data_IF_687020545008
#
_entry.id   IF_687020545008
#
_cell.length_a   1.000
_cell.length_b   1.000
_cell.length_c   1.000
_cell.angle_alpha   90.00
_cell.angle_beta   90.00
_cell.angle_gamma   90.00
#
_symmetry.space_group_name_H-M   'P 1'
#
loop_
_entity.id
_entity.type
_entity.pdbx_description
1 polymer ?
#
# COMPACT_ATOMS: atom_id res chain seq x y z
N UNK A 1 -6.74 15.03 -14.73
CA UNK A 1 -5.62 14.55 -14.42
C UNK A 1 -5.79 13.89 -13.33
N UNK A 2 -5.01 12.83 -12.55
CA UNK A 2 -5.13 12.20 -11.33
C UNK A 2 -4.10 12.21 -11.23
N UNK A 3 -3.90 12.06 -9.77
CA UNK A 3 -2.78 12.53 -8.71
C UNK A 3 -2.68 11.69 -7.96
N UNK A 4 -1.39 10.19 -8.27
CA UNK A 4 -1.38 9.10 -6.67
C UNK A 4 0.05 9.37 -6.69
N UNK A 5 0.12 8.64 -5.23
CA UNK A 5 1.50 8.36 -4.25
C UNK A 5 1.50 6.86 -4.23
N UNK A 6 3.51 6.87 -4.03
CA UNK A 6 3.52 5.41 -3.98
C UNK A 6 3.54 5.52 -2.27
N UNK A 7 2.77 3.87 -1.46
CA UNK A 7 3.14 3.94 -0.37
C UNK A 7 3.94 3.73 0.54
N UNK A 8 4.51 4.37 1.12
CA UNK A 8 5.83 4.21 1.67
C UNK A 8 6.19 2.91 2.79
N UNK A 9 5.33 2.26 2.55
CA UNK A 9 5.55 0.41 3.69
C UNK A 9 7.02 -0.08 4.00
N UNK A 10 8.04 0.43 3.38
CA UNK A 10 9.55 -0.12 4.52
C UNK A 10 9.96 1.08 4.63
N UNK A 11 9.83 2.15 4.92
CA UNK A 11 10.56 2.91 5.53
C UNK A 11 11.73 3.89 5.21
N UNK A 12 10.94 4.26 3.63
CA UNK A 12 11.58 5.20 2.77
C UNK A 12 12.17 5.06 1.55
N UNK A 13 12.50 5.81 1.02
CA UNK A 13 12.90 5.21 -0.48
C UNK A 13 14.01 5.64 -1.15
N UNK A 14 14.51 6.18 -0.14
CA UNK A 14 16.13 6.83 -0.79
C UNK A 14 16.95 5.77 0.11
N UNK A 15 17.77 4.80 -0.99
CA UNK A 15 18.25 3.87 -0.16
C UNK A 15 19.80 4.25 0.54
N UNK A 16 20.65 5.57 0.12
CA UNK A 16 21.99 6.03 0.63
C UNK A 16 20.93 7.28 2.56
N UNK A 17 19.74 6.84 2.46
CA UNK A 17 19.46 7.53 4.25
C UNK A 17 18.96 6.58 4.88
N UNK A 18 19.40 6.24 5.80
CA UNK A 18 19.02 5.37 6.90
C UNK A 18 17.52 5.51 7.46
N UNK A 19 17.36 6.85 8.09
CA UNK A 19 16.28 7.34 8.31
C UNK A 19 15.67 8.51 8.05
N UNK A 20 14.26 8.40 6.87
CA UNK A 20 13.51 9.45 6.14
C UNK A 20 12.57 9.91 7.48
N UNK A 21 12.25 9.62 8.40
CA UNK A 21 10.94 10.29 9.15
C UNK A 21 10.27 9.15 9.00
N UNK A 22 10.38 8.24 8.23
CA UNK A 22 9.30 7.64 7.62
C UNK A 22 8.54 6.02 8.41
N UNK A 23 8.44 5.82 9.68
CA UNK A 23 8.26 5.01 10.43
C UNK A 23 7.25 3.82 9.48
N UNK A 24 7.77 2.39 10.03
CA UNK A 24 7.18 1.46 9.14
C UNK A 24 6.12 0.73 10.01
N UNK A 25 4.92 1.46 10.23
CA UNK A 25 3.84 1.19 11.19
C UNK A 25 2.45 1.41 9.83
N UNK A 26 1.41 0.96 10.44
CA UNK A 26 -0.22 0.99 9.94
C UNK A 26 -0.25 2.33 10.11
N UNK A 27 -0.35 2.53 11.65
CA UNK A 27 -0.23 4.55 12.14
C UNK A 27 -0.38 5.19 11.32
N UNK A 28 1.33 5.21 10.95
CA UNK A 28 1.57 6.36 9.59
C UNK A 28 1.39 6.17 8.64
N UNK A 29 1.24 5.40 7.85
CA UNK A 29 0.31 4.82 6.50
C UNK A 29 -0.89 5.23 6.56
N UNK A 30 -2.01 5.09 7.55
CA UNK A 30 -2.82 5.29 7.40
C UNK A 30 -3.50 6.61 7.95
N UNK A 31 -2.73 7.48 8.29
CA UNK A 31 -2.31 9.24 8.99
C UNK A 31 -2.07 9.36 7.58
N UNK A 32 -0.89 9.05 6.80
CA UNK A 32 -0.52 9.35 5.31
C UNK A 32 -1.84 9.36 4.27
N UNK A 33 -2.25 8.05 4.29
CA UNK A 33 -3.25 8.07 3.13
C UNK A 33 -5.05 8.92 3.49
N UNK A 34 -5.78 9.11 4.64
CA UNK A 34 -6.10 9.97 4.82
C UNK A 34 -5.66 11.41 4.86
N UNK A 35 -4.50 11.77 4.99
CA UNK A 35 -4.45 13.17 4.49
C UNK A 35 -4.07 13.34 2.79
N UNK A 36 -3.43 12.05 2.50
CA UNK A 36 -3.50 12.55 0.81
C UNK A 36 -5.03 12.63 0.32
N UNK A 37 -5.71 11.74 0.84
CA UNK A 37 -7.74 11.65 0.38
C UNK A 37 -7.92 13.32 0.76
N UNK A 38 -7.91 13.85 1.52
CA UNK A 38 -8.20 15.68 1.98
C UNK A 38 -7.77 16.17 1.18
N UNK A 39 -6.57 16.13 0.77
CA UNK A 39 -5.32 17.38 0.42
C UNK A 39 -6.29 16.94 -1.81
N UNK A 40 -6.33 15.95 -1.65
CA UNK A 40 -7.09 15.45 -3.31
C UNK A 40 -6.07 15.03 -3.84
N UNK A 41 -5.06 13.88 -3.42
CA UNK A 41 -4.88 12.42 -4.22
C UNK A 41 -6.15 11.67 -4.56
N UNK A 42 -5.87 11.56 -5.77
CA UNK A 42 -7.15 10.26 -6.10
C UNK A 42 -6.75 8.63 -5.66
N UNK A 43 -5.21 8.54 -5.99
CA UNK A 43 -4.80 7.19 -6.01
C UNK A 43 -3.73 6.73 -4.92
N UNK A 44 -3.53 5.69 -4.10
CA UNK A 44 -2.26 5.39 -4.13
C UNK A 44 -1.67 4.48 -4.74
N UNK A 45 -0.45 3.48 -4.54
CA UNK A 45 -0.12 2.67 -4.93
C UNK A 45 0.81 1.88 -4.32
N UNK A 46 0.11 0.48 -3.55
CA UNK A 46 0.65 -0.22 -2.61
C UNK A 46 1.59 -1.15 -3.11
N UNK A 47 3.49 -1.20 -2.81
CA UNK A 47 3.84 -1.73 -3.95
C UNK A 47 4.54 -2.83 -3.05
N UNK A 48 4.57 -4.10 -3.46
CA UNK A 48 4.58 -5.37 -2.93
C UNK A 48 6.12 -5.34 -2.95
N UNK A 49 6.61 -5.92 -2.05
CA UNK A 49 8.03 -5.96 -1.33
C UNK A 49 7.93 -6.69 -0.07
N UNK A 50 8.02 -8.28 -0.56
CA UNK A 50 8.29 -9.36 0.55
C UNK A 50 9.33 -9.58 1.72
N UNK A 51 10.95 -8.91 1.05
CA UNK A 51 11.91 -8.01 2.16
C UNK A 51 12.03 -6.42 1.33
N UNK A 52 12.20 -6.21 2.61
CA UNK A 52 13.27 -4.99 2.40
C UNK A 52 14.12 -4.50 2.06
N UNK A 53 13.87 -4.41 0.61
CA UNK A 53 15.52 -4.23 -0.29
C UNK A 53 16.06 -2.86 -0.42
N UNK A 54 15.16 -1.80 -0.33
CA UNK A 54 15.92 -0.34 0.42
C UNK A 54 16.60 0.04 1.37
N UNK A 55 16.10 -0.76 2.67
CA UNK A 55 16.72 -0.18 3.44
C UNK A 55 17.71 -1.37 4.14
N UNK A 56 17.57 -2.77 3.03
CA UNK A 56 18.15 -3.90 3.89
C UNK A 56 17.61 -4.88 4.12
N UNK A 57 17.82 -6.03 4.14
CA UNK A 57 16.70 -7.41 3.80
C UNK A 57 16.39 -7.71 5.36
N UNK A 58 17.30 -7.06 6.47
CA UNK A 58 16.71 -7.18 8.31
C UNK A 58 15.84 -6.05 8.41
N UNK A 59 15.55 -4.89 7.43
CA UNK A 59 14.60 -3.86 7.60
C UNK A 59 13.09 -4.18 7.89
N UNK A 60 12.82 -3.53 8.53
CA UNK A 60 11.37 -3.97 8.56
C UNK A 60 10.23 -3.82 7.18
N UNK A 61 9.34 -4.27 6.96
CA UNK A 61 8.01 -3.72 5.66
C UNK A 61 7.08 -4.17 5.93
N UNK A 62 6.06 -3.60 5.47
CA UNK A 62 4.41 -4.18 5.99
C UNK A 62 3.86 -5.31 4.91
N UNK A 63 3.25 -6.03 4.54
CA UNK A 63 2.85 -6.95 3.93
C UNK A 63 1.48 -5.69 2.79
N UNK A 64 1.83 -5.89 1.50
CA UNK A 64 1.02 -5.12 0.87
C UNK A 64 -0.18 -5.17 0.94
N UNK A 65 -1.04 -6.39 0.98
CA UNK A 65 -2.13 -6.92 0.68
C UNK A 65 -3.10 -6.69 1.62
N UNK A 66 -2.29 -7.39 2.93
CA UNK A 66 -2.97 -6.93 4.26
C UNK A 66 -3.28 -5.07 4.72
N UNK A 67 -2.11 -4.20 4.19
CA UNK A 67 -1.97 -2.79 4.20
C UNK A 67 -3.08 -2.36 3.42
N UNK A 68 -2.99 -2.72 1.78
CA UNK A 68 -4.40 -2.56 1.15
C UNK A 68 -5.58 -2.61 1.77
N UNK A 69 -5.95 -3.60 2.17
CA UNK A 69 -7.26 -3.54 3.22
C UNK A 69 -7.59 -2.70 4.15
N UNK A 70 -6.32 -2.49 5.02
CA UNK A 70 -6.84 -1.85 5.75
C UNK A 70 -6.50 -0.40 5.80
N UNK A 71 -6.17 0.52 4.22
CA UNK A 71 -6.13 1.56 3.80
C UNK A 71 -7.37 1.68 3.08
N UNK A 72 -8.22 0.50 2.64
CA UNK A 72 -9.41 0.31 2.08
C UNK A 72 -10.65 0.72 3.00
N UNK A 73 -10.18 0.10 4.33
CA UNK A 73 -11.46 0.55 5.45
C UNK A 73 -10.79 1.99 6.20
N UNK A 74 -10.36 2.69 6.01
CA UNK A 74 -9.70 3.76 6.56
C UNK A 74 -9.75 4.83 5.69
N UNK A 75 -10.35 4.84 4.79
CA UNK A 75 -10.24 6.04 3.27
C UNK A 75 -11.76 5.76 2.81
N UNK A 76 -12.10 7.03 2.30
CA UNK A 76 -13.81 6.94 1.57
C UNK A 76 -13.45 7.15 0.25
N UNK A 77 -12.45 8.01 -0.66
CA UNK A 77 -12.32 7.93 -1.63
C UNK A 77 -11.10 7.59 -2.30
N UNK A 78 -10.35 7.68 -1.67
CA UNK A 78 -8.70 7.19 -2.23
C UNK A 78 -9.13 5.66 -3.38
N UNK A 79 -8.28 5.62 -4.08
CA UNK A 79 -8.76 4.64 -4.88
C UNK A 79 -7.37 3.92 -4.38
N UNK A 80 -7.40 2.56 -4.04
CA UNK A 80 -6.10 1.31 -3.83
C UNK A 80 -6.03 0.54 -5.01
N UNK A 81 -4.70 0.90 -5.66
CA UNK A 81 -3.94 0.00 -6.34
C UNK A 81 -2.50 -0.82 -5.37
N UNK A 82 -3.13 -2.02 -5.73
CA UNK A 82 -2.24 -2.95 -4.80
C UNK A 82 -0.86 -3.44 -6.37
N UNK A 83 0.15 -3.60 -5.90
CA UNK A 83 0.97 -4.82 -6.79
C UNK A 83 0.96 -5.63 -6.67
N UNK A 84 0.66 -6.68 -7.37
CA UNK A 84 0.92 -8.39 -7.61
C UNK A 84 1.84 -8.94 -8.13
N UNK A 85 2.68 -9.46 -7.80
CA UNK A 85 3.70 -10.48 -8.52
C UNK A 85 3.41 -11.90 -8.54
N UNK A 86 3.10 -12.66 -9.45
CA UNK A 86 2.67 -13.64 -10.04
C UNK A 86 2.98 -14.75 -9.16
N UNK A 87 4.74 -14.76 -9.05
CA UNK A 87 5.30 -15.72 -8.32
C UNK A 87 5.09 -16.51 -6.88
N UNK A 88 4.38 -15.15 -6.47
CA UNK A 88 3.70 -15.62 -4.45
C UNK A 88 2.74 -15.47 -4.47
N UNK A 89 1.56 -15.35 -5.97
CA UNK A 89 0.13 -15.77 -5.63
C UNK A 89 -0.72 -16.69 -6.31
N UNK A 90 -1.16 -17.42 -4.95
CA UNK A 90 -1.69 -18.17 -6.00
C UNK A 90 -3.52 -18.01 -6.51
N UNK A 91 -3.59 -17.83 -7.61
CA UNK A 91 -4.61 -17.04 -8.79
C UNK A 91 -5.91 -16.91 -7.78
N UNK A 92 -6.51 -18.21 -7.74
CA UNK A 92 -8.07 -18.38 -6.83
C UNK A 92 -8.01 -17.71 -5.48
N UNK A 93 -6.71 -17.54 -4.88
CA UNK A 93 -6.58 -16.88 -3.49
C UNK A 93 -6.62 -15.72 -3.65
N UNK A 94 -5.76 -15.21 -4.51
CA UNK A 94 -5.57 -13.57 -4.75
C UNK A 94 -6.29 -12.98 -5.44
N UNK A 95 -8.03 -13.71 -6.15
CA UNK A 95 -9.09 -12.84 -6.62
C UNK A 95 -9.95 -13.13 -5.70
N UNK A 96 -9.72 -13.98 -4.56
CA UNK A 96 -11.04 -14.00 -3.52
C UNK A 96 -10.46 -12.39 -2.40
N UNK A 97 -9.24 -12.63 -2.21
CA UNK A 97 -8.44 -11.20 -1.80
C UNK A 97 -8.83 -9.98 -2.40
N UNK A 98 -8.78 -9.97 -3.58
CA UNK A 98 -8.99 -8.84 -4.42
C UNK A 98 -10.51 -8.42 -4.49
N UNK A 99 -11.62 -9.45 -4.49
CA UNK A 99 -13.11 -9.47 -4.30
C UNK A 99 -13.83 -8.98 -3.20
N UNK A 100 -12.65 -9.32 -1.76
CA UNK A 100 -12.97 -8.76 -0.60
C UNK A 100 -12.22 -7.55 -0.37
N UNK A 101 -11.62 -6.80 -0.61
CA UNK A 101 -11.00 -5.59 -1.15
C UNK A 101 -11.75 -5.11 -1.86
N UNK A 102 -12.10 -5.11 -2.61
CA UNK A 102 -12.70 -4.49 -2.83
C UNK A 102 -14.51 -3.95 -2.85
N UNK A 103 -15.04 -5.03 -2.33
CA UNK A 103 -16.03 -4.92 -1.15
C UNK A 103 -15.72 -4.02 -0.06
N UNK A 104 -14.78 -4.15 0.41
CA UNK A 104 -13.97 -3.19 1.87
C UNK A 104 -14.21 -2.22 1.79
N UNK A 105 -13.91 -1.47 0.16
CA UNK A 105 -13.35 -0.53 -0.41
C UNK A 105 -14.50 0.00 -0.73
N UNK A 106 -15.62 -0.45 -1.47
CA UNK A 106 -17.03 -0.15 -2.24
C UNK A 106 -16.39 0.36 -3.34
N UNK A 107 -16.00 -0.73 -4.07
CA UNK A 107 -15.06 -0.81 -5.34
C UNK A 107 -14.63 0.05 -6.05
N UNK A 108 -13.26 0.49 -5.13
CA UNK A 108 -12.27 1.63 -5.30
C UNK A 108 -10.89 0.59 -5.29
N UNK A 109 -11.12 -0.56 -5.34
CA UNK A 109 -9.50 -1.87 -5.50
C UNK A 109 -9.23 -1.95 -6.72
N UNK A 110 -8.32 -1.88 -7.28
CA UNK A 110 -7.65 -2.44 -8.42
C UNK A 110 -5.82 -2.83 -8.08
N UNK A 111 -5.32 -3.45 -8.89
CA UNK A 111 -3.96 -4.77 -8.69
C UNK A 111 -3.47 -4.04 -10.06
N UNK A 112 -1.93 -4.29 -9.81
CA UNK A 112 -1.22 -4.02 -11.00
C UNK A 112 -0.30 -5.75 -11.10
#
# INVERSE_FOLDING_TARGET
MRFGYWTPLFGGWLRNVDNENMPVTFDYVKRLAQRAERIGFDLTLVPELNLNDIKGTAAPSLEAWSLAAAIAATTERLEIMAAMRPGYHLPAVTAKQAATIDDISCGRFTFN
#
